data_IF_607300151505
#
_entry.id   IF_607300151505
#
_cell.length_a   1.000
_cell.length_b   1.000
_cell.length_c   1.000
_cell.angle_alpha   90.00
_cell.angle_beta   90.00
_cell.angle_gamma   90.00
#
_symmetry.space_group_name_H-M   'P 1'
#
loop_
_entity.id
_entity.type
_entity.pdbx_description
1 polymer ?
#
# COMPACT_ATOMS: atom_id res chain seq x y z
N UNK A 1 10.45 20.37 8.78
CA UNK A 1 10.46 19.53 8.20
C UNK A 1 9.32 19.13 7.74
N UNK A 2 8.38 18.76 6.48
CA UNK A 2 7.15 18.49 5.50
C UNK A 2 7.03 16.67 5.58
N UNK A 3 6.46 16.25 6.02
CA UNK A 3 6.25 14.76 5.63
C UNK A 3 5.13 15.09 4.54
N UNK A 4 5.04 14.46 3.31
CA UNK A 4 4.56 13.93 2.15
C UNK A 4 4.15 12.58 1.93
N UNK A 5 2.70 11.85 2.23
CA UNK A 5 2.21 11.04 1.73
C UNK A 5 1.69 10.49 0.34
N UNK A 6 2.37 9.84 -0.64
CA UNK A 6 1.72 10.31 -1.85
C UNK A 6 1.33 8.59 -1.97
N UNK A 7 0.02 8.50 -3.01
CA UNK A 7 -0.74 7.21 -3.41
C UNK A 7 -0.03 6.23 -4.50
N UNK A 8 -0.55 5.51 -4.98
CA UNK A 8 0.00 4.73 -5.85
C UNK A 8 0.56 5.10 -6.89
N UNK A 9 1.44 5.27 -7.22
CA UNK A 9 2.80 5.23 -8.51
C UNK A 9 2.63 4.44 -9.10
N UNK A 10 2.32 3.17 -9.37
CA UNK A 10 2.33 2.54 -10.31
C UNK A 10 3.73 2.24 -11.30
N UNK A 11 4.61 2.58 -11.04
CA UNK A 11 6.02 2.61 -12.38
C UNK A 11 5.29 4.17 -12.61
N UNK A 12 4.63 5.35 -12.46
CA UNK A 12 4.62 6.47 -13.08
C UNK A 12 5.44 7.70 -12.42
N UNK A 13 7.16 7.03 -13.15
CA UNK A 13 8.15 7.86 -12.45
C UNK A 13 7.74 9.21 -12.45
N UNK A 14 7.51 9.85 -14.23
CA UNK A 14 7.50 11.18 -14.26
C UNK A 14 6.61 12.15 -13.14
N UNK A 15 5.27 11.34 -13.22
CA UNK A 15 4.09 12.11 -12.49
C UNK A 15 4.96 12.17 -11.01
N UNK A 16 5.43 10.78 -10.73
CA UNK A 16 6.18 11.62 -9.08
C UNK A 16 6.89 12.58 -8.84
N UNK A 17 8.34 12.68 -10.05
CA UNK A 17 9.07 13.41 -9.87
C UNK A 17 8.68 14.94 -10.32
N UNK A 18 7.09 15.02 -11.52
CA UNK A 18 6.47 16.72 -11.03
C UNK A 18 6.42 16.91 -10.09
N UNK A 19 5.11 15.75 -9.08
CA UNK A 19 4.37 15.92 -7.81
C UNK A 19 5.67 16.66 -6.96
N UNK A 20 6.47 15.94 -6.89
CA UNK A 20 7.62 16.24 -5.79
C UNK A 20 8.14 17.69 -5.89
N UNK A 21 8.14 17.96 -7.47
CA UNK A 21 8.91 19.50 -7.71
C UNK A 21 8.12 20.01 -7.60
N UNK A 22 6.70 20.05 -7.47
CA UNK A 22 5.44 20.82 -7.18
C UNK A 22 5.63 21.59 -5.83
N UNK A 23 5.55 20.48 -4.97
CA UNK A 23 5.55 20.45 -3.03
C UNK A 23 7.34 21.04 -3.37
N UNK A 24 8.60 21.04 -4.25
CA UNK A 24 9.81 21.42 -3.57
C UNK A 24 10.38 20.73 -2.85
N UNK A 25 10.07 19.24 -2.63
CA UNK A 25 10.53 18.50 -1.78
C UNK A 25 12.10 18.56 -1.96
N UNK A 26 12.75 18.18 -0.59
CA UNK A 26 14.12 17.98 -0.41
C UNK A 26 14.45 17.23 0.58
N UNK A 27 15.26 15.86 -0.02
CA UNK A 27 15.78 15.29 0.46
C UNK A 27 16.55 15.27 1.62
N UNK A 28 16.65 15.03 2.60
CA UNK A 28 17.35 14.91 3.84
C UNK A 28 16.60 15.97 4.88
N UNK A 29 15.66 17.13 4.37
CA UNK A 29 14.68 18.35 4.70
C UNK A 29 13.86 17.60 5.28
N UNK A 30 12.71 16.69 4.50
CA UNK A 30 11.44 16.26 4.11
C UNK A 30 11.42 14.62 3.60
N UNK A 31 10.36 14.41 4.51
CA UNK A 31 9.86 12.61 4.50
C UNK A 31 8.55 12.75 2.93
N UNK A 32 8.96 11.57 2.80
CA UNK A 32 8.46 10.78 1.44
C UNK A 32 8.03 9.64 2.14
N UNK A 33 6.69 9.42 2.42
CA UNK A 33 6.10 8.45 2.37
C UNK A 33 4.98 7.63 1.30
N UNK A 34 5.24 6.33 0.96
CA UNK A 34 4.56 6.05 -0.08
C UNK A 34 3.73 4.23 0.06
N UNK A 35 2.09 4.71 0.34
CA UNK A 35 0.83 4.05 0.41
C UNK A 35 1.30 2.71 -0.44
N UNK A 36 2.69 2.26 -1.14
CA UNK A 36 2.77 1.08 -2.13
C UNK A 36 1.77 1.11 -3.28
N UNK A 37 1.89 -0.11 -3.97
CA UNK A 37 1.71 -0.31 -5.84
C UNK A 37 3.10 0.91 -6.40
N UNK A 38 4.34 0.43 -5.45
CA UNK A 38 5.40 1.45 -6.71
C UNK A 38 5.46 0.91 -7.95
N UNK A 39 5.67 -0.18 -8.56
CA UNK A 39 5.73 -0.92 -9.55
C UNK A 39 4.55 -1.29 -10.37
N UNK A 40 4.83 -1.81 -11.68
CA UNK A 40 3.47 -2.26 -12.60
C UNK A 40 2.75 -1.18 -13.33
N UNK A 41 1.37 -1.56 -13.65
CA UNK A 41 0.97 -1.05 -15.30
C UNK A 41 1.73 0.25 -15.28
N UNK A 42 2.52 1.25 -15.06
CA UNK A 42 3.51 2.37 -15.66
C UNK A 42 4.58 2.12 -16.29
N UNK A 43 5.05 2.56 -17.08
CA UNK A 43 6.40 2.27 -17.85
C UNK A 43 7.49 2.11 -17.35
N UNK A 44 7.63 3.04 -16.36
CA UNK A 44 8.77 3.18 -15.41
C UNK A 44 9.12 2.93 -14.12
N UNK A 45 8.39 1.91 -13.83
CA UNK A 45 8.80 0.65 -12.59
C UNK A 45 10.20 1.00 -12.45
N UNK A 46 11.26 0.64 -12.54
CA UNK A 46 12.58 0.62 -12.84
C UNK A 46 13.29 1.68 -11.88
N UNK A 47 12.67 2.69 -12.97
CA UNK A 47 13.16 4.37 -12.40
C UNK A 47 12.68 4.47 -11.04
N UNK A 48 11.50 4.30 -11.20
CA UNK A 48 10.57 4.40 -10.03
C UNK A 48 11.51 3.79 -8.67
N UNK A 49 11.62 2.79 -8.67
CA UNK A 49 12.30 1.82 -7.36
C UNK A 49 13.83 2.38 -7.07
N UNK A 50 13.91 2.25 -7.90
CA UNK A 50 15.75 3.11 -7.69
C UNK A 50 15.80 4.32 -7.10
N UNK A 51 14.65 5.19 -7.60
CA UNK A 51 15.07 6.55 -7.16
C UNK A 51 14.42 6.84 -5.91
N UNK A 52 13.34 5.71 -5.30
CA UNK A 52 12.86 5.41 -3.47
C UNK A 52 13.91 5.17 -2.90
N UNK A 53 14.60 4.04 -3.75
CA UNK A 53 15.61 3.68 -2.90
C UNK A 53 17.03 4.22 -2.39
N UNK A 54 16.82 5.59 -3.31
CA UNK A 54 18.00 6.37 -3.22
C UNK A 54 18.12 7.45 -2.51
N UNK A 55 16.65 7.35 -2.53
CA UNK A 55 16.29 8.45 -1.04
C UNK A 55 16.32 8.25 0.26
N UNK A 56 16.71 6.55 0.49
CA UNK A 56 17.01 6.44 2.04
C UNK A 56 16.26 6.73 2.68
N UNK A 57 17.00 7.02 3.61
CA UNK A 57 16.40 7.44 5.48
C UNK A 57 15.05 8.54 5.13
N UNK A 58 14.93 9.37 4.16
CA UNK A 58 13.97 10.28 3.95
C UNK A 58 12.80 9.77 3.14
N UNK A 59 13.12 8.18 2.80
CA UNK A 59 11.55 7.47 2.48
C UNK A 59 11.26 6.71 3.13
N UNK A 60 9.67 6.45 3.46
CA UNK A 60 9.09 5.18 3.84
C UNK A 60 7.85 5.08 3.62
N UNK A 61 7.96 4.00 3.30
CA UNK A 61 7.49 2.93 1.93
C UNK A 61 6.26 1.70 3.48
N UNK A 62 5.50 1.27 2.56
CA UNK A 62 4.75 0.16 2.66
C UNK A 62 3.90 -0.46 1.38
N UNK A 63 4.24 -1.89 1.77
CA UNK A 63 4.39 -2.86 0.40
C UNK A 63 3.31 -2.61 -0.14
N UNK A 64 2.33 -2.91 -1.38
CA UNK A 64 1.17 -2.78 -2.22
C UNK A 64 1.27 -4.26 -2.41
N UNK A 65 -0.13 -4.78 -3.10
CA UNK A 65 0.18 -5.76 -4.16
C UNK A 65 0.85 -6.54 -5.30
N UNK A 66 1.14 -4.99 -5.61
CA UNK A 66 1.71 -5.14 -7.01
C UNK A 66 3.39 -4.75 -6.66
N UNK A 67 3.95 -4.58 -5.85
CA UNK A 67 5.22 -4.72 -5.35
C UNK A 67 5.51 -6.23 -4.84
N UNK A 68 4.58 -7.00 -3.96
CA UNK A 68 4.85 -8.46 -3.39
C UNK A 68 4.37 -9.03 -4.82
N UNK A 69 3.92 -8.79 -6.17
CA UNK A 69 3.89 -9.63 -6.73
C UNK A 69 4.76 -9.71 -7.77
N UNK A 70 5.82 -8.75 -7.63
CA UNK A 70 7.30 -8.26 -8.35
C UNK A 70 8.09 -9.02 -7.99
N UNK A 71 8.28 -9.29 -6.26
CA UNK A 71 9.13 -9.55 -5.91
C UNK A 71 8.80 -11.33 -6.34
N UNK A 72 7.61 -11.61 -6.19
CA UNK A 72 7.37 -12.71 -6.56
C UNK A 72 7.89 -13.64 -7.96
N UNK A 73 7.11 -12.58 -8.63
CA UNK A 73 7.76 -12.72 -10.43
C UNK A 73 9.45 -12.99 -10.26
N UNK A 74 10.26 -11.92 -9.81
CA UNK A 74 12.16 -12.02 -9.42
C UNK A 74 11.96 -13.38 -9.36
N UNK A 75 11.55 -14.04 -7.74
CA UNK A 75 11.89 -15.32 -7.48
C UNK A 75 10.72 -16.51 -8.29
N UNK A 76 10.48 -16.49 -9.34
CA UNK A 76 9.44 -17.41 -9.98
C UNK A 76 8.54 -17.99 -8.98
N UNK A 77 8.25 -17.68 -8.37
CA UNK A 77 6.75 -18.03 -7.08
C UNK A 77 5.38 -17.17 -7.85
N UNK A 78 5.58 -16.38 -8.92
CA UNK A 78 4.03 -16.06 -9.06
C UNK A 78 3.52 -16.74 -10.43
N UNK A 79 2.07 -16.97 -10.28
CA UNK A 79 1.61 -17.50 -11.30
C UNK A 79 1.94 -17.13 -12.83
N UNK A 80 1.98 -17.78 -13.58
CA UNK A 80 2.43 -17.95 -14.90
C UNK A 80 1.80 -16.69 -15.72
N UNK A 81 0.15 -16.65 -15.61
CA UNK A 81 -0.59 -15.81 -16.53
C UNK A 81 -0.59 -14.56 -15.16
N UNK A 82 -1.50 -13.15 -16.27
CA UNK A 82 -1.50 -11.99 -15.97
C UNK A 82 -0.41 -10.73 -16.94
N UNK A 83 -1.18 -9.87 -17.54
CA UNK A 83 -0.57 -8.64 -17.97
C UNK A 83 0.07 -7.92 -16.71
N UNK A 84 1.39 -7.75 -17.20
CA UNK A 84 2.53 -6.62 -16.83
C UNK A 84 3.45 -6.10 -17.50
N UNK A 85 3.53 -4.77 -16.57
CA UNK A 85 4.73 -3.77 -17.15
C UNK A 85 5.89 -4.05 -17.25
N UNK A 86 6.32 -5.15 -16.13
CA UNK A 86 7.55 -5.09 -15.29
C UNK A 86 8.69 -5.74 -16.15
N UNK A 87 8.27 -6.39 -17.48
CA UNK A 87 9.24 -6.66 -17.79
C UNK A 87 11.33 -6.21 -18.10
N UNK A 88 10.95 -4.58 -18.28
CA UNK A 88 12.17 -4.13 -17.98
C UNK A 88 12.96 -4.32 -16.77
N UNK A 89 12.19 -4.24 -15.34
CA UNK A 89 12.51 -4.18 -14.40
C UNK A 89 12.71 -5.45 -13.70
N UNK A 90 12.38 -6.84 -13.95
CA UNK A 90 13.01 -7.84 -14.10
C UNK A 90 14.11 -8.16 -14.59
N UNK A 91 14.10 -7.95 -16.16
CA UNK A 91 15.25 -7.83 -16.90
C UNK A 91 16.98 -6.94 -16.57
N UNK A 92 16.61 -6.08 -15.48
CA UNK A 92 17.35 -5.25 -14.87
C UNK A 92 18.88 -5.80 -13.99
N UNK A 93 20.17 -6.01 -14.25
CA UNK A 93 20.95 -6.09 -13.03
C UNK A 93 20.77 -6.49 -11.91
N UNK A 94 20.18 -4.98 -11.88
CA UNK A 94 20.04 -5.03 -10.14
C UNK A 94 18.48 -5.25 -9.57
N UNK A 95 18.05 -6.27 -10.44
CA UNK A 95 16.14 -6.54 -9.85
C UNK A 95 16.27 -7.49 -8.82
N UNK A 96 17.05 -8.08 -8.83
CA UNK A 96 17.54 -9.18 -7.27
C UNK A 96 17.97 -8.30 -5.69
N UNK A 97 18.31 -7.24 -6.06
CA UNK A 97 18.86 -6.15 -5.41
C UNK A 97 17.67 -5.65 -5.09
N UNK A 98 16.86 -5.34 -5.88
CA UNK A 98 15.78 -4.44 -5.58
C UNK A 98 14.52 -4.58 -5.03
N UNK A 99 14.10 -6.28 -5.17
CA UNK A 99 13.41 -7.04 -4.99
C UNK A 99 13.46 -7.58 -3.57
N UNK A 100 15.20 -7.69 -2.96
CA UNK A 100 15.76 -7.87 -2.02
C UNK A 100 15.70 -6.44 -0.78
N UNK A 101 15.30 -5.46 -1.68
CA UNK A 101 15.46 -3.92 -0.67
C UNK A 101 14.30 -3.87 -0.19
N UNK A 102 13.10 -4.41 -1.26
CA UNK A 102 11.54 -4.52 -0.94
C UNK A 102 10.90 -5.39 -0.28
N UNK A 103 11.77 -6.51 0.28
CA UNK A 103 11.28 -7.35 0.86
C UNK A 103 11.45 -7.01 2.29
N UNK A 104 12.82 -5.84 2.73
CA UNK A 104 12.68 -5.33 4.27
C UNK A 104 11.94 -4.27 4.44
N UNK A 105 11.16 -3.71 3.37
CA UNK A 105 9.85 -2.81 3.72
C UNK A 105 8.90 -3.31 4.08
N UNK A 106 8.27 -2.42 5.53
CA UNK A 106 6.96 -2.94 5.99
C UNK A 106 5.35 -3.34 5.70
N UNK A 107 4.68 -3.58 6.04
CA UNK A 107 3.54 -3.86 4.99
C UNK A 107 2.60 -2.58 5.83
N UNK A 108 2.97 -2.70 7.35
CA UNK A 108 1.96 -1.47 8.08
C UNK A 108 3.15 -0.04 8.41
N UNK A 109 3.03 0.94 8.44
CA UNK A 109 4.00 2.18 8.86
C UNK A 109 3.47 2.96 9.96
N UNK A 110 3.57 2.71 11.72
CA UNK A 110 3.20 4.01 12.49
C UNK A 110 4.21 5.08 12.67
N UNK A 111 3.37 6.32 12.89
CA UNK A 111 4.66 7.68 13.82
C UNK A 111 3.01 8.65 13.97
N UNK A 112 4.06 9.03 14.99
CA UNK A 112 3.22 10.55 15.53
C UNK A 112 4.06 11.31 14.94
N UNK A 113 3.10 12.74 14.57
CA UNK A 113 3.84 13.83 13.93
C UNK A 113 3.14 14.70 15.07
N UNK A 114 4.12 15.95 14.70
CA UNK A 114 3.59 17.12 15.40
C UNK A 114 3.16 18.21 14.07
N UNK A 115 1.50 18.55 13.95
CA UNK A 115 0.82 18.94 13.47
C UNK A 115 0.26 20.35 13.68
N UNK A 116 -0.46 21.23 12.74
CA UNK A 116 -0.63 22.22 13.40
C UNK A 116 -2.52 22.04 14.31
N UNK A 117 -2.24 20.83 14.26
CA UNK A 117 -3.80 20.60 15.22
C UNK A 117 -3.16 19.86 16.85
N UNK A 118 -1.62 19.58 16.64
CA UNK A 118 -0.63 19.30 17.89
C UNK A 118 -0.25 17.83 17.21
N UNK A 119 0.26 17.11 18.41
CA UNK A 119 0.79 15.69 17.85
C UNK A 119 -0.57 14.58 17.65
N UNK A 120 0.03 14.29 16.25
CA UNK A 120 -1.46 12.98 16.13
C UNK A 120 -0.43 11.88 15.26
N UNK A 121 -1.28 10.94 15.72
CA UNK A 121 -0.90 9.71 15.08
C UNK A 121 -1.61 9.29 13.78
N UNK A 122 -0.14 8.37 13.14
CA UNK A 122 -0.49 8.43 11.55
C UNK A 122 -0.47 6.54 11.12
N UNK A 123 -1.44 6.13 10.68
CA UNK A 123 -1.30 4.88 10.47
C UNK A 123 -1.46 4.31 9.06
N UNK A 124 -0.15 3.94 8.17
CA UNK A 124 -0.28 3.88 6.76
C UNK A 124 -0.21 2.76 6.69
N UNK A 125 -0.96 2.27 5.62
CA UNK A 125 -1.03 0.79 5.04
C UNK A 125 -1.61 0.63 3.63
N UNK A 126 -1.26 0.13 2.86
CA UNK A 126 -1.80 0.17 1.52
C UNK A 126 -3.25 -0.67 1.19
N UNK A 127 -4.16 -1.46 2.27
CA UNK A 127 -5.27 -1.64 1.66
C UNK A 127 -6.08 -1.27 2.58
N UNK A 128 -6.51 -2.01 3.61
CA UNK A 128 -7.29 -2.51 4.61
C UNK A 128 -7.24 -3.04 5.78
N UNK A 129 -8.22 -3.22 6.73
CA UNK A 129 -7.85 -4.18 8.19
C UNK A 129 -8.96 -4.69 7.69
N UNK A 130 -8.91 -6.15 8.80
CA UNK A 130 -10.42 -6.72 9.13
C UNK A 130 -10.92 -6.05 10.16
N UNK A 131 -12.30 -6.20 10.66
CA UNK A 131 -13.16 -5.39 11.41
C UNK A 131 -12.57 -5.36 12.92
N UNK A 132 -11.72 -6.36 13.37
CA UNK A 132 -11.74 -6.37 14.66
C UNK A 132 -10.21 -5.85 14.82
N UNK A 133 -9.15 -5.52 14.39
CA UNK A 133 -8.15 -5.21 14.07
C UNK A 133 -7.81 -3.91 14.84
N UNK A 134 -7.38 -4.27 16.49
CA UNK A 134 -6.81 -2.45 16.57
C UNK A 134 -5.67 -2.28 15.84
N UNK A 135 -4.66 -1.18 16.16
CA UNK A 135 -3.72 -0.66 15.93
C UNK A 135 -2.43 -1.54 16.15
N UNK A 136 -2.04 -2.12 18.06
CA UNK A 136 -1.05 -3.08 18.25
C UNK A 136 -1.61 -4.55 17.47
N UNK A 137 -2.72 -4.84 17.19
CA UNK A 137 -3.11 -6.55 16.13
C UNK A 137 -2.61 -6.24 15.17
N UNK A 138 -3.16 -5.03 14.37
CA UNK A 138 -2.60 -4.27 13.19
C UNK A 138 -0.50 -4.79 13.05
N UNK A 139 -0.39 -3.75 13.40
CA UNK A 139 1.67 -4.28 13.92
C UNK A 139 2.08 -4.96 13.93
N UNK A 140 0.89 -5.90 14.79
CA UNK A 140 1.77 -7.47 15.16
C UNK A 140 1.94 -8.61 14.24
N UNK A 141 0.34 -8.21 13.87
CA UNK A 141 -0.17 -9.32 12.15
C UNK A 141 0.35 -9.33 11.10
N UNK A 142 1.33 -7.40 10.70
CA UNK A 142 2.12 -6.83 9.77
C UNK A 142 3.55 -8.02 10.09
N UNK A 143 3.80 -7.86 11.03
CA UNK A 143 5.24 -8.28 11.42
C UNK A 143 5.07 -9.43 11.65
N UNK A 144 4.00 -10.24 11.20
CA UNK A 144 4.15 -12.19 11.06
C UNK A 144 4.72 -12.67 9.54
N UNK A 145 4.36 -11.23 9.10
CA UNK A 145 4.56 -11.45 7.26
C UNK A 145 5.45 -11.07 6.88
N UNK A 146 6.14 -9.68 7.66
CA UNK A 146 7.08 -9.13 7.41
C UNK A 146 8.58 -10.12 7.77
N UNK A 147 8.17 -10.86 9.02
CA UNK A 147 9.69 -12.15 9.12
C UNK A 147 9.27 -13.33 7.98
N UNK A 148 7.84 -13.93 7.57
CA UNK A 148 8.06 -14.79 6.46
C UNK A 148 8.90 -13.99 5.58
N UNK A 149 8.36 -12.73 4.54
CA UNK A 149 9.18 -12.23 3.34
C UNK A 149 11.12 -12.35 3.76
N UNK A 150 11.06 -11.70 4.96
CA UNK A 150 12.53 -11.51 5.10
C UNK A 150 13.47 -12.68 5.82
N UNK A 151 12.45 -13.70 6.15
CA UNK A 151 13.26 -15.40 6.58
C UNK A 151 13.83 -16.15 5.55
N UNK A 152 14.52 -17.02 5.45
CA UNK A 152 14.97 -17.93 4.83
C UNK A 152 14.02 -18.95 3.84
N UNK A 153 12.64 -19.17 4.55
CA UNK A 153 11.64 -19.29 3.43
C UNK A 153 10.87 -18.88 2.74
N UNK A 154 10.88 -17.06 2.51
CA UNK A 154 10.32 -16.45 2.16
C UNK A 154 9.57 -17.25 0.75
N UNK A 155 9.95 -17.66 0.11
CA UNK A 155 9.73 -18.72 -1.75
C UNK A 155 8.60 -19.06 -1.21
N UNK A 156 8.38 -20.09 0.39
CA UNK A 156 6.75 -20.90 0.60
C UNK A 156 6.18 -19.75 0.61
N UNK A 157 6.31 -18.88 1.35
CA UNK A 157 5.08 -17.30 1.59
C UNK A 157 4.61 -16.98 0.09
N UNK A 158 5.67 -16.50 -0.70
CA UNK A 158 5.72 -15.81 -2.08
C UNK A 158 4.49 -16.80 -2.85
N UNK A 159 4.83 -18.16 -2.72
CA UNK A 159 4.04 -19.16 -3.71
C UNK A 159 2.58 -18.72 -2.61
N UNK A 160 2.46 -19.08 -1.13
CA UNK A 160 1.04 -19.25 -1.05
C UNK A 160 0.36 -18.02 -1.07
N UNK A 161 0.90 -16.59 -0.70
CA UNK A 161 0.12 -15.75 -0.68
C UNK A 161 -0.86 -15.37 -1.79
N UNK A 162 -0.77 -15.92 -3.17
CA UNK A 162 -1.81 -16.12 -3.94
C UNK A 162 -3.13 -16.78 -3.62
N UNK A 163 -4.30 -16.21 -3.67
CA UNK A 163 -5.38 -17.07 -3.21
C UNK A 163 -6.53 -16.09 -2.71
N UNK A 164 -7.58 -16.76 -2.33
CA UNK A 164 -8.83 -15.19 -2.04
C UNK A 164 -9.40 -16.19 -0.65
N UNK A 165 -8.62 -17.18 -0.39
CA UNK A 165 -9.07 -18.08 1.11
C UNK A 165 -7.95 -18.53 1.56
N UNK A 166 -8.08 -18.32 3.40
CA UNK A 166 -9.34 -18.00 3.99
C UNK A 166 -9.81 -16.44 3.73
N UNK A 167 -11.06 -16.53 3.88
CA UNK A 167 -12.08 -15.17 3.44
C UNK A 167 -12.17 -14.29 4.77
N UNK A 168 -12.20 -14.39 5.76
CA UNK A 168 -11.82 -13.77 6.69
C UNK A 168 -10.96 -13.88 7.61
N UNK A 169 -10.44 -13.27 8.56
CA UNK A 169 -9.66 -13.85 9.55
C UNK A 169 -10.57 -14.08 11.11
N UNK A 170 -9.62 -14.86 11.59
CA UNK A 170 -9.96 -15.39 12.75
C UNK A 170 -9.15 -15.96 13.92
N UNK A 171 -9.07 -15.75 14.95
CA UNK A 171 -7.65 -16.38 15.87
C UNK A 171 -6.98 -17.72 15.82
N UNK A 172 -8.17 -19.12 15.04
CA UNK A 172 -7.75 -19.91 15.17
C UNK A 172 -6.61 -20.47 13.51
N UNK A 173 -6.67 -19.25 12.46
CA UNK A 173 -5.93 -19.98 11.35
C UNK A 173 -4.41 -19.60 12.20
N UNK A 174 -3.54 -20.89 11.17
CA UNK A 174 -2.12 -20.91 11.58
C UNK A 174 -1.57 -20.57 9.84
N UNK A 175 0.02 -20.68 9.85
CA UNK A 175 0.51 -21.15 8.77
C UNK A 175 0.29 -20.15 7.96
N UNK A 176 1.13 -20.72 6.97
CA UNK A 176 0.57 -19.91 5.74
C UNK A 176 -0.95 -19.40 5.07
N UNK A 177 -1.94 -19.96 5.45
CA UNK A 177 -3.10 -19.48 5.28
C UNK A 177 -3.54 -18.35 6.68
N UNK A 178 -3.15 -18.52 7.45
CA UNK A 178 -3.14 -17.28 8.43
C UNK A 178 -2.02 -15.98 8.22
N UNK A 179 -1.11 -16.29 7.45
CA UNK A 179 -0.32 -15.02 6.29
C UNK A 179 -0.57 -14.77 5.01
N UNK A 180 -1.44 -15.36 4.36
CA UNK A 180 -2.18 -15.31 3.20
C UNK A 180 -3.39 -14.10 3.51
N UNK A 181 -4.38 -14.52 4.54
CA UNK A 181 -5.94 -13.75 5.02
C UNK A 181 -5.38 -12.43 5.32
N UNK A 182 -4.54 -12.10 6.16
CA UNK A 182 -3.16 -10.95 6.54
C UNK A 182 -2.62 -10.04 5.69
N UNK A 183 -2.20 -10.86 4.43
CA UNK A 183 -1.51 -10.35 3.46
C UNK A 183 -3.01 -9.97 2.22
N UNK A 184 -3.90 -10.25 2.20
CA UNK A 184 -5.53 -10.09 1.62
C UNK A 184 -5.79 -9.12 2.22
N UNK A 185 -6.28 -8.77 3.63
CA UNK A 185 -6.69 -7.40 4.38
C UNK A 185 -5.45 -6.51 3.47
N UNK A 186 -4.62 -6.40 4.53
CA UNK A 186 -3.36 -5.06 4.13
C UNK A 186 -2.73 -4.34 2.86
N UNK A 187 -2.81 -5.32 2.01
CA UNK A 187 -2.82 -5.12 0.26
C UNK A 187 -3.51 -5.34 -0.78
N UNK A 188 -4.87 -5.83 -0.49
CA UNK A 188 -6.29 -6.36 -1.65
C UNK A 188 -7.55 -5.82 -0.92
N UNK A 189 -7.74 -5.63 0.19
CA UNK A 189 -8.87 -5.74 0.47
C UNK A 189 -9.77 -4.07 0.31
N UNK A 190 -11.29 -4.10 0.05
CA UNK A 190 -12.10 -2.90 -0.65
C UNK A 190 -12.62 -3.13 0.05
N UNK A 191 -13.44 -4.29 -0.28
CA UNK A 191 -14.66 -4.30 0.72
C UNK A 191 -15.17 -5.56 1.41
N UNK A 192 -15.53 -5.76 2.80
CA UNK A 192 -15.75 -6.57 3.64
C UNK A 192 -17.60 -6.55 4.31
N UNK A 193 -17.92 -7.47 4.58
CA UNK A 193 -19.05 -7.65 5.11
C UNK A 193 -18.75 -7.40 6.90
N UNK A 194 -20.19 -7.12 7.71
CA UNK A 194 -20.06 -6.71 9.37
C UNK A 194 -19.22 -8.27 10.15
N UNK A 195 -18.73 -9.23 9.69
CA UNK A 195 -17.70 -10.21 10.39
C UNK A 195 -15.96 -10.49 9.90
N UNK A 196 -16.02 -9.68 8.98
CA UNK A 196 -15.09 -9.64 8.06
C UNK A 196 -14.73 -10.77 6.89
N UNK A 197 -15.85 -11.25 6.28
CA UNK A 197 -15.49 -11.97 4.81
C UNK A 197 -15.63 -11.03 3.47
N UNK A 198 -14.38 -10.99 3.10
CA UNK A 198 -13.61 -9.93 2.24
C UNK A 198 -14.29 -10.66 0.45
N UNK A 199 -14.63 -9.42 -0.01
CA UNK A 199 -14.68 -9.45 -1.69
C UNK A 199 -13.83 -9.54 -2.23
N UNK A 200 -13.14 -9.79 -2.30
CA UNK A 200 -11.69 -9.55 -3.39
C UNK A 200 -11.98 -9.53 -4.61
N UNK A 201 -13.10 -9.89 -5.25
CA UNK A 201 -13.26 -9.74 -6.83
C UNK A 201 -13.66 -8.26 -7.22
N UNK A 202 -14.64 -7.25 -6.59
CA UNK A 202 -15.13 -6.42 -6.71
C UNK A 202 -14.16 -5.34 -6.48
N UNK A 203 -13.98 -4.39 -7.52
CA UNK A 203 -13.00 -2.90 -8.04
C UNK A 203 -13.68 -1.57 -8.25
N UNK A 204 -15.36 -1.72 -8.14
CA UNK A 204 -15.69 -0.46 -8.59
C UNK A 204 -15.89 0.11 -7.36
N UNK A 205 -15.93 1.68 -7.65
CA UNK A 205 -16.42 2.56 -6.51
C UNK A 205 -17.82 1.70 -5.54
N UNK A 206 -18.13 3.01 -4.80
CA UNK A 206 -19.22 2.80 -3.61
C UNK A 206 -19.89 2.99 -4.21
N UNK A 207 -20.58 3.58 -5.46
CA UNK A 207 -22.05 3.17 -6.02
C UNK A 207 -22.37 1.63 -6.45
N UNK A 208 -21.42 0.95 -6.92
CA UNK A 208 -21.85 -0.47 -6.71
C UNK A 208 -20.56 -1.53 -6.17
N UNK A 209 -21.05 -1.24 -4.19
CA UNK A 209 -21.03 -1.79 -3.56
C UNK A 209 -21.59 -3.48 -3.30
N UNK A 210 -20.98 -4.56 -3.74
CA UNK A 210 -21.85 -5.75 -3.40
C UNK A 210 -22.80 -5.77 -2.92
N UNK A 211 -23.78 -6.82 -2.77
CA UNK A 211 -24.79 -6.56 -1.69
C UNK A 211 -24.65 -7.68 -0.41
N UNK A 212 -24.41 -6.89 0.22
CA UNK A 212 -24.09 -7.30 1.78
C UNK A 212 -22.81 -7.01 2.30
N UNK A 213 -22.20 -6.32 1.64
CA UNK A 213 -20.82 -5.82 1.70
C UNK A 213 -20.90 -4.31 1.95
N UNK A 214 -19.76 -3.29 2.52
CA UNK A 214 -19.35 -2.03 2.45
C UNK A 214 -18.06 -2.21 2.60
N UNK A 215 -17.50 -0.95 2.17
CA UNK A 215 -16.28 -0.38 2.40
C UNK A 215 -15.27 -0.60 3.38
N UNK A 216 -14.34 -1.43 3.35
CA UNK A 216 -13.54 -2.13 4.67
C UNK A 216 -13.45 -0.68 5.88
N UNK A 217 -13.46 0.69 6.06
CA UNK A 217 -12.95 1.40 6.69
C UNK A 217 -14.73 1.86 7.11
N UNK A 218 -15.73 1.34 6.92
CA UNK A 218 -16.72 1.08 7.44
C UNK A 218 -16.95 0.35 8.64
N UNK A 219 -16.12 -0.38 8.73
CA UNK A 219 -16.21 -1.57 9.85
C UNK A 219 -14.46 -1.69 10.77
N UNK A 220 -13.38 -0.66 9.95
CA UNK A 220 -12.40 -0.82 10.86
C UNK A 220 -12.43 0.26 12.27
N UNK A 221 -11.41 -0.70 13.11
CA UNK A 221 -11.42 -0.92 14.25
C UNK A 221 -10.05 0.06 15.04
N UNK A 222 -9.22 0.26 13.86
CA UNK A 222 -7.72 0.54 14.47
C UNK A 222 -7.45 1.54 15.47
N UNK A 223 -7.94 2.82 15.79
CA UNK A 223 -8.17 3.48 16.78
C UNK A 223 -8.90 4.49 16.61
N UNK A 224 -9.44 5.21 17.20
CA UNK A 224 -10.58 6.51 17.82
C UNK A 224 -10.21 7.56 17.16
N UNK A 225 -8.51 7.51 17.27
CA UNK A 225 -7.77 9.17 16.40
C UNK A 225 -7.23 9.13 15.76
N UNK A 226 -6.51 7.99 15.48
CA UNK A 226 -5.16 7.66 14.54
C UNK A 226 -6.16 8.60 13.03
N UNK A 227 -4.87 9.09 11.97
CA UNK A 227 -5.29 9.24 11.36
C UNK A 227 -5.03 8.00 9.91
N UNK A 228 -5.94 7.10 9.38
CA UNK A 228 -5.67 5.83 8.79
C UNK A 228 -5.39 6.42 7.23
N UNK A 229 -4.04 6.12 6.34
CA UNK A 229 -3.62 6.84 4.94
C UNK A 229 -3.36 5.51 4.42
N UNK A 230 -3.91 5.24 3.40
CA UNK A 230 -4.22 3.96 2.37
C UNK A 230 -4.47 4.66 0.85
N UNK A 231 -3.89 3.61 0.13
CA UNK A 231 -3.95 3.04 -1.26
C UNK A 231 -4.41 2.69 -2.19
N UNK A 232 -4.82 1.63 -3.23
CA UNK A 232 -5.02 0.47 -4.02
C UNK A 232 -5.84 0.75 -4.50
N UNK A 233 -7.43 1.36 -3.88
CA UNK A 233 -8.75 1.52 -4.48
C UNK A 233 -8.98 2.90 -5.34
N UNK A 234 -8.38 2.99 -6.22
CA UNK A 234 -8.52 4.23 -7.66
C UNK A 234 -9.91 4.43 -7.99
N UNK A 235 -11.09 3.30 -7.50
CA UNK A 235 -12.25 3.71 -8.13
C UNK A 235 -13.02 4.59 -6.50
N UNK A 236 -12.20 5.21 -5.64
CA UNK A 236 -12.85 6.03 -4.61
C UNK A 236 -12.40 7.37 -4.64
N UNK A 237 -11.18 7.65 -6.06
CA UNK A 237 -10.87 8.93 -6.11
C UNK A 237 -10.41 9.73 -5.06
N UNK A 238 -10.12 9.20 -4.04
CA UNK A 238 -9.92 9.45 -2.47
C UNK A 238 -10.67 10.24 -1.81
N UNK A 239 -12.14 9.68 -2.27
CA UNK A 239 -13.15 9.93 -1.19
C UNK A 239 -14.03 8.54 -0.54
N UNK A 240 -13.75 8.81 1.16
CA UNK A 240 -14.13 8.02 1.77
C UNK A 240 -14.91 8.17 2.27
N UNK A 241 -15.42 9.66 2.88
CA UNK A 241 -16.61 10.02 3.76
C UNK A 241 -16.52 10.01 5.05
N UNK A 242 -15.23 9.81 5.56
CA UNK A 242 -14.55 9.63 6.75
C UNK A 242 -13.61 10.79 6.54
N UNK A 243 -13.60 11.43 7.90
CA UNK A 243 -12.34 12.48 7.83
C UNK A 243 -11.34 12.15 7.97
N UNK A 244 -10.81 10.88 9.17
CA UNK A 244 -9.72 10.20 9.03
C UNK A 244 -9.01 9.18 8.29
N UNK A 245 -9.60 9.16 7.37
CA UNK A 245 -9.56 7.94 6.46
C UNK A 245 -9.14 8.69 5.38
N UNK A 246 -7.70 9.06 4.71
CA UNK A 246 -7.53 9.00 3.89
C UNK A 246 -7.21 8.66 2.62
N UNK A 247 -7.81 8.29 1.53
CA UNK A 247 -7.64 7.59 0.36
C UNK A 247 -6.81 8.43 -0.77
N UNK A 248 -5.73 7.91 -1.17
CA UNK A 248 -4.66 8.75 -1.50
C UNK A 248 -4.39 8.03 -2.68
N UNK A 249 -4.33 6.78 -3.47
CA UNK A 249 -4.93 6.25 -4.89
C UNK A 249 -5.80 7.19 -5.41
N UNK A 250 -5.49 7.81 -6.22
CA UNK A 250 -6.48 8.49 -7.45
C UNK A 250 -6.37 8.84 -8.92
N UNK A 251 -5.72 7.35 -8.83
CA UNK A 251 -5.75 6.80 -9.83
C UNK A 251 -4.94 7.06 -11.27
N UNK A 252 -3.48 7.61 -11.02
CA UNK A 252 -3.12 8.58 -11.44
C UNK A 252 -2.55 7.55 -12.98
N UNK A 253 -2.05 6.30 -12.88
CA UNK A 253 -1.88 5.69 -14.15
C UNK A 253 -2.77 5.35 -15.07
N UNK A 254 -4.36 5.53 -14.78
CA UNK A 254 -5.75 5.31 -15.16
C UNK A 254 -5.91 6.93 -16.02
N UNK A 255 -4.81 7.49 -16.03
CA UNK A 255 -5.17 9.03 -16.21
C UNK A 255 -5.58 10.06 -15.63
N UNK A 256 -5.96 9.56 -14.56
CA UNK A 256 -6.78 10.61 -13.03
C UNK A 256 -5.17 11.35 -13.00
N UNK A 257 -5.42 11.99 -11.08
CA UNK A 257 -4.30 12.78 -10.82
C UNK A 257 -3.11 11.48 -9.87
N UNK A 258 -2.08 12.09 -9.42
CA UNK A 258 -1.21 11.51 -8.45
C UNK A 258 -1.42 12.56 -7.26
N UNK A 259 -1.59 12.69 -6.63
CA UNK A 259 -2.07 13.20 -5.06
C UNK A 259 -1.02 12.98 -3.73
N UNK A 260 -0.52 13.79 -3.16
CA UNK A 260 -0.06 13.79 -1.97
C UNK A 260 -0.63 14.53 -0.84
N UNK A 261 -0.54 14.22 0.42
CA UNK A 261 -0.61 14.28 1.73
C UNK A 261 0.27 14.92 2.22
N UNK A 262 0.21 16.30 2.64
CA UNK A 262 1.22 16.98 3.57
C UNK A 262 0.44 16.61 4.96
N UNK A 263 1.50 16.23 5.85
CA UNK A 263 0.88 15.61 7.58
C UNK A 263 0.56 16.99 7.94
N UNK A 264 1.56 17.57 8.19
CA UNK A 264 1.40 18.81 9.33
C UNK A 264 0.05 19.62 9.28
N UNK A 265 -0.08 20.24 7.87
CA UNK A 265 -1.24 20.68 7.57
C UNK A 265 -2.38 20.24 7.00
N UNK A 266 -2.19 18.89 6.83
CA UNK A 266 -3.17 18.25 6.26
C UNK A 266 -3.97 18.79 4.64
N UNK A 267 -2.60 19.60 4.00
CA UNK A 267 -2.69 19.68 2.58
C UNK A 267 -2.64 19.00 1.27
N UNK A 268 -3.34 18.51 0.76
CA UNK A 268 -3.63 17.60 -0.78
C UNK A 268 -2.60 18.40 -1.65
N UNK A 269 -1.99 18.22 -2.41
CA UNK A 269 -1.59 18.34 -3.45
C UNK A 269 -1.36 16.78 -4.77
N UNK A 270 -1.87 17.54 -6.22
CA UNK A 270 -2.01 16.61 -7.28
C UNK A 270 -1.45 17.30 -8.00
N UNK A 271 -0.82 15.98 -9.16
CA UNK A 271 -0.60 16.42 -10.40
C UNK A 271 -1.32 15.47 -11.19
N UNK A 272 -1.64 16.21 -12.55
CA UNK A 272 -2.44 15.59 -13.89
C UNK A 272 -1.40 15.94 -15.03
N UNK A 273 -1.81 15.25 -15.69
CA UNK A 273 -0.70 14.64 -17.34
C UNK A 273 -1.32 16.14 -18.20
N UNK A 274 -2.44 16.81 -17.86
CA UNK A 274 -3.03 17.58 -18.51
C UNK A 274 -2.92 18.93 -17.74
#
# INVERSE_FOLDING_TARGET
MSTYVVGDIQGCYKGLRKLLKHVEFKAGADQLWCVGDLVNRGPRSLDTLRFLRDLGPSCRIVLGNHDLHFIAKQEACAPRRGKHTLQKLLKSPDAQELADWLRTQPLVYFDCIDTDAGLQDFVMLHAGVAPQWSLEQTLELSAEVEIALQGDDYRAYLTHMYGDTPRRWHDGLEGLDRLRVITNYLTRVRYCDAIGNMQLKAKEGLAMAPHGYKPWFMYENISERAQILFGHWAALEGHTGKPRVHALDTGFVWGQKLTALRLEDGKRFAYSKT
#
